data_IF_825174968079
#
_entry.id   IF_825174968079
#
_cell.length_a   1.000
_cell.length_b   1.000
_cell.length_c   1.000
_cell.angle_alpha   90.00
_cell.angle_beta   90.00
_cell.angle_gamma   90.00
#
_symmetry.space_group_name_H-M   'P 1'
#
loop_
_entity.id
_entity.type
_entity.pdbx_description
1 polymer ?
#
# COMPACT_ATOMS: atom_id res chain seq x y z
N UNK A 1 11.03 -1.98 25.64
CA UNK A 1 12.27 -2.52 24.47
C UNK A 1 11.80 -2.79 23.21
N UNK A 2 10.72 -3.46 22.88
CA UNK A 2 9.60 -3.74 21.55
C UNK A 2 9.27 -2.44 21.30
N UNK A 3 9.29 -1.38 21.56
CA UNK A 3 8.11 0.07 21.19
C UNK A 3 9.02 0.87 20.69
N UNK A 4 10.43 0.95 20.78
CA UNK A 4 11.41 0.96 20.32
C UNK A 4 11.79 0.95 18.95
N UNK A 5 12.08 -0.55 18.79
CA UNK A 5 11.83 -1.09 17.81
C UNK A 5 11.34 -1.40 16.91
N UNK A 6 10.23 -1.31 17.26
CA UNK A 6 8.95 -0.80 16.92
C UNK A 6 8.87 0.13 15.84
N UNK A 7 9.01 1.50 16.57
CA UNK A 7 9.07 2.59 16.18
C UNK A 7 10.05 3.10 15.08
N UNK A 8 11.16 2.59 15.41
CA UNK A 8 12.25 2.56 14.13
C UNK A 8 12.41 1.85 13.30
N UNK A 9 11.56 0.31 13.33
CA UNK A 9 10.83 0.00 12.07
C UNK A 9 9.83 0.41 11.39
N UNK A 10 9.01 1.05 11.82
CA UNK A 10 8.46 1.79 10.95
C UNK A 10 8.16 3.16 10.33
N UNK A 11 9.55 3.65 11.09
CA UNK A 11 10.09 4.91 10.52
C UNK A 11 11.02 4.29 8.84
N UNK A 12 11.62 3.35 9.33
CA UNK A 12 12.11 2.82 8.04
C UNK A 12 11.76 2.42 7.07
N UNK A 13 10.19 1.66 7.27
CA UNK A 13 9.55 1.40 6.07
C UNK A 13 8.72 2.08 5.39
N UNK A 14 8.59 4.09 6.06
CA UNK A 14 8.15 4.51 5.87
C UNK A 14 9.28 5.44 4.74
N UNK A 15 10.41 5.64 5.47
CA UNK A 15 11.48 6.07 4.50
C UNK A 15 11.84 5.10 3.34
N UNK A 16 12.05 3.97 3.48
CA UNK A 16 11.74 3.28 1.78
C UNK A 16 10.87 3.56 0.93
N UNK A 17 9.50 3.59 1.73
CA UNK A 17 8.56 3.66 0.57
C UNK A 17 8.38 5.46 0.44
N UNK A 18 8.83 6.02 0.66
CA UNK A 18 9.17 7.11 0.35
C UNK A 18 7.74 8.55 1.12
N UNK A 19 7.03 7.73 2.49
CA UNK A 19 5.70 8.21 2.18
C UNK A 19 5.82 9.33 3.59
N UNK A 20 5.02 9.79 3.65
CA UNK A 20 4.80 10.79 4.86
C UNK A 20 3.90 9.98 5.93
N UNK A 21 4.37 10.12 7.30
CA UNK A 21 3.63 9.71 8.61
C UNK A 21 2.05 9.38 8.12
N UNK A 22 1.15 10.77 7.46
CA UNK A 22 -0.14 10.66 7.25
C UNK A 22 -0.23 9.14 6.25
N UNK A 23 0.74 9.50 5.65
CA UNK A 23 0.17 8.52 4.24
C UNK A 23 -0.02 6.90 4.20
N UNK A 24 0.43 6.53 5.72
CA UNK A 24 0.51 5.19 5.82
C UNK A 24 0.62 4.64 7.22
N UNK A 25 -0.51 3.35 7.49
CA UNK A 25 -0.97 3.10 8.66
C UNK A 25 -0.24 1.93 8.88
N UNK A 26 -0.25 1.52 9.88
CA UNK A 26 -0.08 0.44 10.74
C UNK A 26 -0.94 -0.69 11.35
N UNK A 27 -1.59 -1.39 10.90
CA UNK A 27 -2.58 -2.16 11.82
C UNK A 27 -2.31 -3.48 12.15
N UNK A 28 -2.58 -3.50 13.20
CA UNK A 28 -2.07 -4.98 14.06
C UNK A 28 -3.02 -5.38 14.64
N UNK A 29 -3.57 -6.51 14.43
CA UNK A 29 -4.34 -7.73 14.82
C UNK A 29 -3.83 -9.13 15.22
N UNK A 30 -4.07 -9.48 16.48
CA UNK A 30 -3.98 -10.78 16.83
C UNK A 30 -5.14 -11.95 16.34
N UNK A 31 -4.36 -13.12 15.44
CA UNK A 31 -5.35 -13.92 15.18
C UNK A 31 -4.25 -15.31 15.32
N UNK A 32 -5.93 -15.87 15.92
CA UNK A 32 -5.16 -17.27 16.45
C UNK A 32 -3.33 -17.69 16.77
N UNK A 33 -3.03 -16.43 18.22
CA UNK A 33 -1.31 -17.23 18.27
C UNK A 33 -0.86 -16.44 17.50
N UNK A 34 -1.17 -15.68 16.26
CA UNK A 34 -0.16 -14.90 15.81
C UNK A 34 -0.54 -13.19 15.74
N UNK A 35 0.55 -12.39 15.22
CA UNK A 35 0.19 -11.23 14.91
C UNK A 35 0.08 -11.17 13.57
N UNK A 36 -0.71 -10.35 12.83
CA UNK A 36 -0.90 -9.68 11.58
C UNK A 36 -0.61 -8.67 11.54
N UNK A 37 0.13 -8.10 10.47
CA UNK A 37 0.21 -6.27 10.41
C UNK A 37 -0.19 -6.38 8.83
N UNK A 38 -1.55 -5.39 8.92
CA UNK A 38 -1.94 -4.62 7.45
C UNK A 38 -1.07 -3.58 7.73
N UNK A 39 -0.40 -3.30 6.21
CA UNK A 39 -0.24 -1.86 5.82
C UNK A 39 -0.86 -1.40 5.19
N UNK A 40 -1.55 0.15 5.47
CA UNK A 40 -2.31 0.92 4.44
C UNK A 40 -2.04 2.31 3.98
N UNK A 41 -2.22 2.05 2.98
CA UNK A 41 -1.26 3.62 2.80
C UNK A 41 -2.46 4.12 1.99
N UNK A 42 -2.59 5.54 2.40
CA UNK A 42 -3.44 6.06 2.32
C UNK A 42 -3.58 7.85 2.04
N UNK A 43 -4.09 8.21 0.58
CA UNK A 43 -4.01 9.29 -0.15
C UNK A 43 -5.38 10.35 0.31
N UNK A 44 -4.41 11.32 1.16
CA UNK A 44 -4.95 12.47 1.00
C UNK A 44 -5.58 13.49 0.09
N UNK A 45 -5.33 13.50 -1.11
CA UNK A 45 -5.23 13.51 -2.01
C UNK A 45 -7.09 13.49 -2.80
N UNK A 46 -7.10 11.96 -2.51
CA UNK A 46 -8.19 11.58 -2.81
C UNK A 46 -9.49 10.58 -2.13
N UNK A 47 -9.04 10.78 -0.95
CA UNK A 47 -9.51 10.19 0.32
C UNK A 47 -9.40 8.82 0.14
N UNK A 48 -8.97 7.95 0.23
CA UNK A 48 -8.73 6.93 -0.44
C UNK A 48 -7.43 6.04 0.75
N UNK A 49 -7.91 4.58 0.68
CA UNK A 49 -7.13 4.00 1.43
C UNK A 49 -6.67 2.40 0.95
N UNK A 50 -5.86 1.97 0.85
CA UNK A 50 -5.57 0.88 0.53
C UNK A 50 -4.45 -0.34 1.18
N UNK A 51 -5.08 -1.46 1.42
CA UNK A 51 -4.41 -2.27 1.86
C UNK A 51 -2.92 -2.30 1.08
N UNK A 52 -1.58 -2.14 1.27
CA UNK A 52 -0.78 -1.86 0.69
C UNK A 52 -0.32 -3.58 0.64
N UNK A 53 0.19 -4.59 1.83
CA UNK A 53 0.62 -5.55 1.93
C UNK A 53 0.60 -6.04 3.49
N UNK A 54 0.06 -7.32 3.49
CA UNK A 54 0.24 -7.95 4.94
C UNK A 54 1.17 -8.74 5.39
N UNK A 55 1.74 -8.83 6.43
CA UNK A 55 2.46 -9.95 7.11
C UNK A 55 2.11 -10.23 8.13
N UNK A 56 2.38 -11.53 8.58
CA UNK A 56 1.94 -12.19 9.74
C UNK A 56 3.05 -12.95 10.54
N UNK A 57 3.17 -12.81 11.86
CA UNK A 57 4.78 -13.39 12.43
C UNK A 57 4.00 -13.93 13.87
N UNK A 58 5.54 -13.92 14.84
CA UNK A 58 4.74 -14.14 16.40
C UNK A 58 4.68 -12.92 16.94
N UNK A 59 4.92 -11.89 16.66
CA UNK A 59 5.06 -10.64 17.16
C UNK A 59 5.18 -9.50 16.42
N UNK A 60 4.79 -8.01 16.70
CA UNK A 60 4.58 -7.03 15.99
C UNK A 60 6.25 -6.96 14.97
N UNK A 61 7.09 -6.99 16.07
CA UNK A 61 8.55 -6.67 15.22
C UNK A 61 9.10 -7.47 14.76
N UNK A 62 8.54 -9.03 14.26
CA UNK A 62 8.38 -9.99 13.03
C UNK A 62 7.94 -9.40 12.40
N UNK A 63 6.50 -9.04 12.14
CA UNK A 63 5.72 -8.83 11.06
C UNK A 63 6.49 -7.28 10.51
N UNK A 64 7.13 -6.56 11.58
CA UNK A 64 7.47 -5.38 10.86
C UNK A 64 8.89 -5.56 10.35
N UNK A 65 9.91 -6.65 10.88
CA UNK A 65 10.98 -6.99 9.81
C UNK A 65 10.68 -7.73 8.57
N UNK A 66 9.77 -8.51 8.58
CA UNK A 66 9.36 -9.18 7.51
C UNK A 66 9.02 -7.97 6.16
N UNK A 67 8.24 -7.16 6.21
CA UNK A 67 7.71 -5.92 6.04
C UNK A 67 8.84 -4.93 5.36
N UNK A 68 9.81 -4.60 6.44
CA UNK A 68 10.74 -4.52 5.81
C UNK A 68 11.85 -4.40 4.90
N UNK A 69 11.91 -6.07 4.48
CA UNK A 69 12.16 -6.97 3.82
C UNK A 69 11.70 -6.89 2.62
N UNK A 70 10.48 -6.95 2.44
CA UNK A 70 9.64 -6.87 1.12
C UNK A 70 10.28 -5.42 1.02
N UNK A 71 9.88 -4.36 1.30
CA UNK A 71 10.07 -2.83 0.89
C UNK A 71 11.07 -2.79 0.59
N UNK A 72 12.40 -3.26 0.91
CA UNK A 72 13.95 -2.85 0.68
C UNK A 72 14.03 -3.70 -0.90
N UNK A 73 13.31 -5.04 -1.05
CA UNK A 73 13.61 -5.64 -2.62
C UNK A 73 12.65 -4.50 -3.36
N UNK A 74 11.75 -4.12 -3.15
CA UNK A 74 10.79 -3.58 -3.91
C UNK A 74 10.93 -1.84 -4.48
N UNK A 75 11.64 -1.44 -3.51
CA UNK A 75 11.89 0.50 -3.91
C UNK A 75 12.81 0.72 -4.92
N UNK A 76 13.30 -0.49 -5.29
CA UNK A 76 15.00 0.23 -6.61
C UNK A 76 14.32 -0.03 -7.90
N UNK A 77 12.91 -1.00 -8.11
CA UNK A 77 12.15 -1.03 -9.53
C UNK A 77 10.75 -0.68 -9.62
N UNK A 78 10.86 -0.89 -10.84
CA UNK A 78 9.18 -0.51 -11.41
C UNK A 78 8.14 -1.73 -11.08
N UNK A 79 7.22 -1.31 -10.26
CA UNK A 79 6.40 -2.70 -10.08
C UNK A 79 4.90 -2.54 -10.75
N UNK A 80 4.55 -3.62 -11.23
CA UNK A 80 3.27 -3.58 -11.94
C UNK A 80 2.05 -3.59 -10.95
N UNK A 81 1.06 -2.61 -11.20
CA UNK A 81 0.13 -2.65 -10.72
C UNK A 81 -1.56 -2.73 -11.18
N UNK A 82 -2.70 -3.34 -10.70
CA UNK A 82 -3.68 -3.72 -11.26
C UNK A 82 -4.70 -2.83 -10.56
N UNK A 83 -5.21 -1.75 -10.98
CA UNK A 83 -6.14 -0.55 -10.52
C UNK A 83 -7.90 -1.18 -11.30
N UNK A 84 -8.68 -1.58 -10.30
CA UNK A 84 -9.95 -1.48 -10.55
C UNK A 84 -10.70 -0.19 -10.06
N UNK A 85 -11.65 -0.06 -11.44
CA UNK A 85 -11.98 1.70 -11.22
C UNK A 85 -13.32 1.00 -11.99
N UNK A 86 -14.11 2.66 -11.46
CA UNK A 86 -15.55 2.96 -12.43
C UNK A 86 -15.58 4.14 -12.82
N UNK A 87 -16.66 4.84 -13.98
CA UNK A 87 -16.83 5.68 -14.22
C UNK A 87 -18.01 6.15 -13.67
N UNK A 88 -18.43 7.25 -12.58
CA UNK A 88 -19.31 7.63 -11.34
C UNK A 88 -20.81 7.36 -12.98
N UNK A 89 -21.86 6.89 -12.11
CA UNK A 89 -23.03 6.22 -12.94
C UNK A 89 -22.61 5.31 -13.68
N UNK A 90 -21.41 4.94 -14.14
CA UNK A 90 -21.30 3.68 -15.15
C UNK A 90 -21.14 2.35 -14.06
N UNK A 91 -21.92 1.70 -14.66
CA UNK A 91 -22.27 0.21 -13.39
C UNK A 91 -21.06 -0.74 -13.93
N UNK A 92 -20.06 -0.54 -15.12
CA UNK A 92 -19.04 -1.42 -15.37
C UNK A 92 -17.64 -1.56 -14.82
N UNK A 93 -17.18 -2.23 -14.18
CA UNK A 93 -16.28 -2.46 -13.07
C UNK A 93 -15.19 -2.01 -15.17
N UNK A 94 -14.13 -1.38 -14.92
CA UNK A 94 -12.54 -0.90 -15.57
C UNK A 94 -11.21 -1.52 -14.50
N UNK A 95 -10.43 -2.45 -15.56
CA UNK A 95 -9.29 -2.84 -15.09
C UNK A 95 -7.89 -2.15 -15.82
N UNK A 96 -7.01 -1.21 -15.02
CA UNK A 96 -6.14 -1.09 -15.27
C UNK A 96 -5.10 -1.67 -15.00
N UNK A 97 -3.39 -1.55 -16.11
CA UNK A 97 -2.11 -2.34 -15.52
C UNK A 97 -1.51 -0.68 -16.00
N UNK A 98 -0.51 -0.72 -14.69
CA UNK A 98 0.38 0.24 -14.58
C UNK A 98 1.30 0.17 -13.81
N UNK A 99 2.49 0.59 -14.66
CA UNK A 99 3.98 0.15 -14.16
C UNK A 99 4.37 1.14 -13.13
N UNK A 100 4.63 1.39 -11.92
CA UNK A 100 4.73 2.87 -11.34
C UNK A 100 5.90 2.15 -10.25
N UNK A 101 6.99 3.02 -9.15
CA UNK A 101 7.40 2.99 -8.32
C UNK A 101 6.51 2.67 -6.96
N UNK A 102 5.30 2.92 -6.74
CA UNK A 102 4.89 3.12 -6.15
C UNK A 102 3.42 3.18 -6.47
N UNK A 103 2.20 2.91 -5.47
CA UNK A 103 0.92 3.18 -5.86
C UNK A 103 0.65 3.88 -5.98
N UNK A 104 0.73 5.25 -5.26
CA UNK A 104 0.47 6.41 -5.63
C UNK A 104 1.14 7.21 -7.03
N UNK A 105 2.00 6.25 -7.29
CA UNK A 105 2.77 7.14 -8.89
C UNK A 105 1.25 6.63 -9.89
N UNK A 106 0.86 4.89 -9.45
CA UNK A 106 0.30 4.26 -10.44
C UNK A 106 -1.53 4.78 -9.86
N UNK A 107 -1.74 5.26 -9.32
CA UNK A 107 -2.73 6.19 -9.09
C UNK A 107 -3.00 7.48 -9.52
N UNK A 108 -1.86 8.08 -9.79
CA UNK A 108 -1.69 9.47 -10.10
C UNK A 108 -1.45 9.36 -12.08
N UNK A 109 -0.68 8.02 -12.33
CA UNK A 109 -1.15 7.41 -13.95
C UNK A 109 -2.71 7.33 -14.34
N UNK A 110 -3.45 6.77 -13.40
CA UNK A 110 -4.59 6.39 -13.38
C UNK A 110 -5.44 8.09 -14.32
N UNK A 111 -5.66 8.93 -13.33
CA UNK A 111 -6.01 10.27 -13.16
C UNK A 111 -5.51 10.57 -13.55
N UNK A 112 -4.58 11.00 -14.55
CA UNK A 112 -3.61 12.02 -15.60
C UNK A 112 -4.61 11.64 -17.05
N UNK A 113 -5.48 13.03 -17.24
CA UNK A 113 -6.31 13.26 -18.30
C UNK A 113 -7.74 13.62 -17.74
N UNK A 114 -7.89 13.28 -16.42
CA UNK A 114 -9.17 12.40 -15.79
C UNK A 114 -9.62 13.30 -14.94
N UNK A 115 -11.40 13.69 -15.19
CA UNK A 115 -11.48 14.75 -13.62
C UNK A 115 -11.46 13.01 -12.71
N UNK A 116 -11.02 13.97 -11.26
CA UNK A 116 -11.05 13.30 -10.14
C UNK A 116 -12.31 12.67 -9.91
N UNK A 117 -13.55 13.51 -9.94
CA UNK A 117 -14.65 13.66 -9.61
C UNK A 117 -15.74 12.53 -10.17
N UNK A 118 -15.04 12.05 -11.33
CA UNK A 118 -15.75 11.26 -12.45
C UNK A 118 -15.38 9.98 -12.19
N UNK A 119 -14.43 9.34 -11.24
CA UNK A 119 -13.89 7.82 -11.33
C UNK A 119 -14.05 7.48 -9.87
N UNK A 120 -14.17 6.39 -9.38
CA UNK A 120 -13.79 5.72 -8.06
C UNK A 120 -13.19 4.69 -8.11
N UNK A 121 -11.79 4.69 -7.39
CA UNK A 121 -11.07 3.47 -7.63
C UNK A 121 -11.60 2.39 -6.38
N UNK A 122 -11.24 1.31 -6.61
CA UNK A 122 -11.95 0.16 -5.68
C UNK A 122 -11.01 -0.69 -5.40
N UNK A 123 -9.77 -0.86 -6.08
CA UNK A 123 -8.62 -1.49 -5.80
C UNK A 123 -7.59 -1.14 -6.49
N UNK A 124 -6.40 -0.95 -5.64
CA UNK A 124 -4.83 -1.02 -6.53
C UNK A 124 -4.19 -2.50 -5.46
N UNK A 125 -3.92 -3.09 -6.62
CA UNK A 125 -2.98 -4.22 -6.05
C UNK A 125 -1.75 -4.56 -7.11
N UNK A 126 -0.54 -4.62 -6.05
CA UNK A 126 0.66 -4.54 -6.48
C UNK A 126 0.68 -6.30 -6.82
N UNK A 127 1.34 -6.01 -8.34
CA UNK A 127 1.12 -7.64 -9.00
C UNK A 127 2.36 -8.52 -8.64
N UNK A 128 2.42 -9.82 -8.51
CA UNK A 128 3.97 -10.60 -8.60
C UNK A 128 4.72 -10.15 -9.43
N UNK A 129 6.16 -9.78 -8.75
CA UNK A 129 7.05 -10.02 -9.98
C UNK A 129 6.66 -11.27 -10.79
N UNK A 130 7.59 -11.54 -12.08
CA UNK A 130 7.85 -12.23 -12.66
C UNK A 130 9.00 -13.00 -13.25
#
# INVERSE_FOLDING_TARGET
MDEFDIARLEREIRQYLGLEPAQLQFEFRELEGQVRLDLITLNPRHQQSFLFRYESGRDKVECLEKMLAYVRSYRDTESSYTLQWRTRGDRELQTSYFRAHNMYEALDKLYFGRDLNTITVFSVVLNPSS
#
